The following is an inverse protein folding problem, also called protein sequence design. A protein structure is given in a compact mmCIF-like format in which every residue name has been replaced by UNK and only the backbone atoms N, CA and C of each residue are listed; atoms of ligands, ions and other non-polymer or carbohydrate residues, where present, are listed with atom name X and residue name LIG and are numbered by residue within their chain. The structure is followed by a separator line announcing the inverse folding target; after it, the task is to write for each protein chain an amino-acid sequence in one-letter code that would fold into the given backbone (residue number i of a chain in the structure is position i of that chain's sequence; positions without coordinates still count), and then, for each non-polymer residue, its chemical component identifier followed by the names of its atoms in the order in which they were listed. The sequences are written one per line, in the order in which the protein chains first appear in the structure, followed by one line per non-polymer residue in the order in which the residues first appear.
data_IF_143925893771
#
_entry.id   IF_143925893771
#
_cell.length_a   1.000
_cell.length_b   1.000
_cell.length_c   1.000
_cell.angle_alpha   90.00
_cell.angle_beta   90.00
_cell.angle_gamma   90.00
#
_symmetry.space_group_name_H-M   'P 1'
#
loop_
_entity.id
_entity.type
_entity.pdbx_description
1 polymer ?
#
# COMPACT_ATOMS: atom_id res chain seq x y z
N UNK A 1 27.37 -22.43 43.15
CA UNK A 1 26.26 -21.63 42.89
C UNK A 1 26.11 -21.55 41.37
N UNK A 2 25.02 -22.68 40.65
CA UNK A 2 24.58 -22.81 39.62
C UNK A 2 23.38 -21.76 38.79
N UNK A 3 23.92 -20.54 38.31
CA UNK A 3 22.57 -19.72 37.40
C UNK A 3 22.14 -20.36 36.43
N UNK A 4 20.78 -20.80 36.39
CA UNK A 4 19.98 -21.13 35.46
C UNK A 4 19.37 -20.12 34.38
N UNK A 5 19.99 -20.65 33.27
CA UNK A 5 20.21 -19.68 32.14
C UNK A 5 18.15 -19.95 31.31
N UNK A 6 17.47 -19.89 31.60
CA UNK A 6 16.16 -20.31 30.96
C UNK A 6 16.32 -19.92 29.19
N UNK A 7 15.96 -20.49 28.39
CA UNK A 7 16.11 -20.38 27.25
C UNK A 7 14.40 -20.56 27.29
N UNK A 8 13.92 -19.24 26.78
CA UNK A 8 12.22 -19.09 26.31
C UNK A 8 12.15 -19.96 24.95
N UNK A 9 12.28 -20.71 24.45
CA UNK A 9 11.38 -21.62 23.49
C UNK A 9 10.12 -20.85 22.68
N UNK A 10 10.63 -20.06 22.04
CA UNK A 10 9.26 -19.01 20.91
C UNK A 10 8.27 -20.69 20.66
N UNK A 11 6.95 -20.50 21.14
CA UNK A 11 6.38 -21.93 20.40
C UNK A 11 5.76 -21.09 18.97
N UNK A 12 6.33 -21.68 17.89
CA UNK A 12 5.79 -21.32 15.96
C UNK A 12 4.40 -21.80 16.36
N UNK A 13 3.34 -21.07 16.29
CA UNK A 13 2.00 -21.16 15.69
C UNK A 13 1.91 -21.69 14.33
N UNK A 14 1.72 -22.65 13.40
CA UNK A 14 1.52 -22.94 12.21
C UNK A 14 0.44 -21.92 12.16
N UNK A 15 1.32 -20.66 11.16
CA UNK A 15 0.59 -19.46 10.51
C UNK A 15 -0.60 -20.35 9.10
N UNK A 16 -1.70 -20.31 9.22
CA UNK A 16 -2.59 -20.75 7.87
C UNK A 16 -2.81 -19.53 6.89
N UNK A 17 -2.10 -19.78 5.51
CA UNK A 17 -2.44 -19.26 4.65
C UNK A 17 -3.68 -19.26 4.08
N UNK A 18 -4.21 -18.16 4.09
CA UNK A 18 -5.72 -18.25 3.48
C UNK A 18 -5.85 -18.84 2.13
N UNK A 19 -6.61 -19.62 1.02
CA UNK A 19 -6.26 -19.44 -0.51
C UNK A 19 -6.11 -18.63 -1.43
N UNK A 20 -5.33 -18.96 -2.20
CA UNK A 20 -5.03 -17.49 -3.10
C UNK A 20 -5.91 -17.14 -3.45
N UNK A 21 -6.16 -15.34 -3.54
CA UNK A 21 -7.54 -15.29 -4.57
C UNK A 21 -9.01 -14.65 -4.01
N UNK A 22 -8.78 -14.70 -2.11
CA UNK A 22 -10.36 -14.55 -1.11
C UNK A 22 -10.15 -13.25 -0.54
N UNK A 23 -9.23 -12.23 -1.40
CA UNK A 23 -8.98 -10.78 -0.74
C UNK A 23 -9.98 -9.63 -1.63
N UNK A 24 -10.92 -9.13 -0.71
CA UNK A 24 -11.63 -8.11 -0.74
C UNK A 24 -11.04 -6.71 -1.64
N UNK A 25 -10.15 -6.64 -1.30
CA UNK A 25 -9.22 -5.44 -1.38
C UNK A 25 -8.35 -5.65 -2.49
N UNK A 26 -8.61 -6.20 -3.28
CA UNK A 26 -7.35 -6.42 -4.99
C UNK A 26 -6.94 -4.74 -5.34
N UNK A 27 -7.56 -3.89 -5.19
CA UNK A 27 -7.16 -2.52 -5.51
C UNK A 27 -5.98 -1.97 -4.71
N UNK A 28 -5.75 -2.65 -3.52
CA UNK A 28 -4.24 -2.66 -2.70
C UNK A 28 -3.04 -3.45 -3.52
N UNK A 29 -3.11 -4.01 -4.35
CA UNK A 29 -2.38 -4.57 -5.31
C UNK A 29 -2.32 -3.87 -6.63
N UNK A 30 -2.89 -2.35 -6.62
CA UNK A 30 -2.33 -2.15 -8.28
C UNK A 30 -1.17 -1.15 -7.70
N UNK A 31 -0.12 -0.90 -7.87
CA UNK A 31 1.32 0.02 -7.45
C UNK A 31 0.44 1.45 -6.94
N UNK A 32 0.68 1.95 -6.33
CA UNK A 32 0.62 3.54 -6.08
C UNK A 32 2.08 4.57 -6.36
N UNK A 33 1.91 5.64 -6.17
CA UNK A 33 2.79 6.66 -6.63
C UNK A 33 3.52 6.68 -7.96
N UNK A 34 4.18 7.79 -8.51
CA UNK A 34 4.18 7.73 -9.81
C UNK A 34 6.05 7.19 -9.96
N UNK A 35 6.84 7.70 -9.22
CA UNK A 35 7.79 7.30 -8.71
C UNK A 35 8.57 5.52 -8.20
N UNK A 36 7.43 4.75 -7.51
CA UNK A 36 7.46 3.60 -6.70
C UNK A 36 7.24 2.73 -8.11
N UNK A 37 5.70 3.11 -9.15
CA UNK A 37 5.28 2.79 -10.40
C UNK A 37 6.33 2.69 -11.42
N UNK A 38 7.02 3.70 -11.44
CA UNK A 38 7.99 3.81 -13.13
C UNK A 38 9.28 3.10 -12.58
N UNK A 39 9.70 2.72 -11.14
CA UNK A 39 10.81 1.28 -10.62
C UNK A 39 9.94 0.18 -11.32
N UNK A 40 8.86 -0.11 -11.23
CA UNK A 40 8.02 -1.46 -11.21
C UNK A 40 7.55 -1.76 -10.47
N UNK A 41 7.55 -0.99 -9.28
CA UNK A 41 6.76 -1.39 -7.84
C UNK A 41 8.07 -2.14 -7.14
N UNK A 42 9.58 -1.45 -7.72
CA UNK A 42 10.40 -2.45 -6.91
C UNK A 42 10.93 -1.41 -6.11
N UNK A 43 9.92 -1.02 -5.13
CA UNK A 43 10.30 0.64 -4.25
C UNK A 43 10.66 0.02 -2.22
N UNK A 44 10.54 -1.37 -2.12
CA UNK A 44 10.38 -1.85 -0.89
C UNK A 44 11.64 -1.18 0.19
N UNK A 45 13.16 -1.20 -0.75
CA UNK A 45 14.54 -0.83 -0.25
C UNK A 45 14.41 0.54 -0.56
N UNK A 46 14.50 1.32 -1.11
CA UNK A 46 14.56 2.36 -1.55
C UNK A 46 13.53 3.52 -0.35
N UNK A 47 12.50 3.27 -0.23
CA UNK A 47 11.05 3.74 0.11
C UNK A 47 11.85 5.01 1.17
N UNK A 48 12.24 6.11 0.30
CA UNK A 48 12.62 7.10 1.55
C UNK A 48 11.89 8.70 1.18
N UNK A 49 10.78 8.49 0.36
CA UNK A 49 10.00 9.55 0.55
C UNK A 49 8.67 9.15 0.79
N UNK A 50 7.35 9.96 1.02
CA UNK A 50 5.96 9.67 1.55
C UNK A 50 5.35 8.65 0.96
N UNK A 51 5.51 7.96 -0.12
CA UNK A 51 5.03 6.85 -0.42
C UNK A 51 5.85 5.77 0.07
N UNK A 52 6.86 5.79 0.74
CA UNK A 52 7.10 4.88 1.92
C UNK A 52 6.13 4.32 2.82
N UNK A 53 4.94 4.85 3.22
CA UNK A 53 3.53 4.45 3.91
C UNK A 53 3.08 3.56 2.99
N UNK A 54 2.95 3.20 2.14
CA UNK A 54 2.49 1.86 0.94
C UNK A 54 3.30 0.69 1.15
N UNK A 55 4.91 1.35 1.04
CA UNK A 55 5.56 -0.26 0.47
C UNK A 55 6.35 -0.39 1.24
N UNK A 56 7.16 0.03 2.46
CA UNK A 56 7.89 0.05 3.12
C UNK A 56 7.58 1.09 5.09
N UNK A 57 6.50 1.25 5.39
CA UNK A 57 6.38 2.57 6.31
C UNK A 57 8.43 2.53 7.20
N UNK A 58 8.58 1.74 7.23
CA UNK A 58 9.95 1.58 8.34
C UNK A 58 10.98 2.57 7.64
N UNK A 59 10.81 2.74 6.15
CA UNK A 59 11.64 4.04 5.37
C UNK A 59 10.83 5.54 5.69
N UNK A 60 9.83 5.34 6.65
CA UNK A 60 9.50 6.94 7.23
C UNK A 60 9.98 6.95 8.11
N UNK A 61 11.28 6.13 8.80
CA UNK A 61 12.09 6.72 9.86
C UNK A 61 13.65 7.70 9.40
N UNK A 62 13.70 7.50 7.95
CA UNK A 62 15.11 8.13 7.43
C UNK A 62 14.54 9.54 6.87
N UNK A 63 13.02 9.96 6.78
CA UNK A 63 12.87 10.85 6.20
C UNK A 63 13.43 12.21 6.71
N UNK A 64 13.79 13.52 6.19
CA UNK A 64 14.21 14.37 6.45
C UNK A 64 13.20 15.52 7.14
N UNK A 65 12.75 15.35 5.83
CA UNK A 65 11.27 17.01 5.52
C UNK A 65 10.16 16.00 5.57
N UNK A 66 9.51 17.64 5.34
CA UNK A 66 7.90 16.94 5.15
C UNK A 66 7.71 16.85 3.54
N UNK A 67 7.13 15.64 3.61
CA UNK A 67 6.77 15.37 1.90
C UNK A 67 5.01 15.23 1.21
N UNK A 68 4.59 15.75 0.62
CA UNK A 68 3.41 15.30 -0.14
C UNK A 68 3.49 14.94 -1.36
N UNK A 69 2.96 13.85 -1.63
CA UNK A 69 3.05 13.27 -3.00
C UNK A 69 1.65 12.97 -3.50
N UNK A 70 0.88 13.52 -4.90
CA UNK A 70 -0.16 12.77 -5.70
C UNK A 70 -0.17 12.26 -6.66
N UNK A 71 -0.58 10.92 -6.91
CA UNK A 71 -0.48 10.34 -8.30
C UNK A 71 -2.26 10.65 -8.91
N UNK A 72 -2.56 10.62 -9.92
CA UNK A 72 -3.70 10.02 -11.04
C UNK A 72 -3.21 9.18 -12.30
N UNK A 73 -3.81 8.18 -11.87
CA UNK A 73 -3.67 7.29 -13.42
C UNK A 73 -4.91 6.49 -13.96
N UNK A 74 -5.04 6.62 -15.58
CA UNK A 74 -6.18 6.25 -16.02
C UNK A 74 -5.77 5.03 -16.71
N UNK A 75 -6.27 3.90 -16.38
CA UNK A 75 -6.31 2.44 -17.14
C UNK A 75 -6.95 2.80 -18.39
N UNK A 76 -7.66 1.04 -19.26
CA UNK A 76 -8.50 1.33 -20.10
C UNK A 76 -9.06 0.69 -19.39
N UNK A 77 -11.17 0.84 -19.94
CA UNK A 77 -12.01 0.29 -20.12
C UNK A 77 -12.74 1.17 -18.63
N UNK A 78 -12.60 2.77 -18.30
CA UNK A 78 -13.25 3.73 -17.54
C UNK A 78 -12.65 3.79 -16.51
N UNK A 79 -11.43 2.55 -15.76
CA UNK A 79 -11.10 2.37 -14.45
C UNK A 79 -10.34 3.79 -14.06
N UNK A 80 -10.14 4.22 -13.40
CA UNK A 80 -9.16 5.24 -12.75
C UNK A 80 -9.01 5.00 -11.45
N UNK A 81 -7.47 5.28 -11.03
CA UNK A 81 -7.16 5.51 -9.64
C UNK A 81 -6.67 6.62 -9.39
N UNK A 82 -6.31 7.25 -7.73
CA UNK A 82 -6.27 7.85 -7.05
C UNK A 82 -5.48 8.09 -6.28
N UNK A 83 -4.61 8.33 -5.34
CA UNK A 83 -3.38 8.49 -4.74
C UNK A 83 -2.93 9.36 -3.87
N UNK A 84 -3.07 9.49 -2.53
CA UNK A 84 -2.31 10.59 -2.23
C UNK A 84 -1.57 10.48 -0.71
N UNK A 85 -0.32 10.64 -0.48
CA UNK A 85 -0.06 10.87 1.09
C UNK A 85 1.05 11.87 1.29
N UNK A 86 0.68 12.01 2.65
CA UNK A 86 1.71 13.22 3.26
C UNK A 86 2.50 12.46 4.63
N UNK A 87 3.70 13.22 4.61
CA UNK A 87 4.55 12.55 5.59
C UNK A 87 5.17 13.38 6.84
N UNK A 88 5.23 13.59 7.80
CA UNK A 88 5.69 14.65 8.71
C UNK A 88 6.57 14.47 9.53
N UNK A 89 8.04 13.79 9.06
CA UNK A 89 8.68 13.78 10.15
C UNK A 89 8.87 14.66 11.60
N UNK A 90 8.89 13.88 12.77
CA UNK A 90 9.22 14.61 14.00
C UNK A 90 10.05 14.00 14.97
N UNK A 91 11.10 15.04 15.08
CA UNK A 91 12.45 15.18 15.50
C UNK A 91 12.45 14.41 17.06
N UNK A 92 11.30 14.07 17.86
CA UNK A 92 11.21 13.75 18.95
C UNK A 92 10.32 11.87 19.09
N UNK A 93 9.73 11.70 17.91
CA UNK A 93 8.18 11.16 17.84
C UNK A 93 8.65 10.24 16.87
N UNK A 94 9.35 10.44 16.40
CA UNK A 94 9.83 9.86 14.50
C UNK A 94 8.73 10.35 13.53
N UNK A 95 8.55 9.34 12.50
CA UNK A 95 7.87 10.11 11.47
C UNK A 95 6.47 9.44 11.50
N UNK A 96 5.34 10.98 10.96
CA UNK A 96 4.10 10.71 11.07
C UNK A 96 3.99 10.23 9.65
N UNK A 97 3.03 9.39 8.98
CA UNK A 97 2.39 9.94 7.51
C UNK A 97 0.82 8.89 7.40
N UNK A 98 0.20 9.78 6.42
CA UNK A 98 -0.99 9.13 6.11
C UNK A 98 -1.21 8.82 4.26
N UNK A 99 -1.67 7.66 4.06
CA UNK A 99 -2.07 7.75 2.33
C UNK A 99 -3.66 7.35 2.73
N UNK A 100 -4.37 8.08 1.51
CA UNK A 100 -5.22 7.30 0.94
C UNK A 100 -4.94 6.73 -0.78
N UNK A 101 -6.18 5.95 -1.08
CA UNK A 101 -5.93 5.48 -2.51
C UNK A 101 -7.79 4.86 -2.76
N UNK A 102 -7.91 5.63 -4.25
CA UNK A 102 -9.06 5.28 -4.30
C UNK A 102 -9.27 4.97 -6.07
N UNK A 103 -10.04 3.49 -6.42
CA UNK A 103 -10.41 3.24 -7.08
C UNK A 103 -11.64 3.42 -7.56
N UNK A 104 -11.89 4.07 -9.06
CA UNK A 104 -13.43 4.10 -9.52
C UNK A 104 -13.20 3.65 -10.92
N UNK A 105 -14.19 2.91 -10.98
CA UNK A 105 -14.83 2.32 -12.15
C UNK A 105 -15.90 3.04 -12.98
N UNK A 106 -16.05 3.43 -14.15
CA UNK A 106 -17.05 4.35 -15.02
C UNK A 106 -18.02 3.02 -15.07
N UNK A 107 -19.31 3.36 -14.56
CA UNK A 107 -20.39 2.31 -15.19
C UNK A 107 -20.68 2.08 -16.42
N UNK A 108 -20.63 0.97 -16.47
CA UNK A 108 -20.88 0.28 -17.75
C UNK A 108 -22.36 -0.03 -18.32
N UNK A 109 -22.62 0.33 -19.85
CA UNK A 109 -24.00 0.10 -20.01
C UNK A 109 -24.35 -1.73 -20.08
N UNK A 110 -25.08 -1.90 -18.99
CA UNK A 110 -25.47 -2.97 -18.40
C UNK A 110 -26.56 -3.89 -19.34
N UNK A 111 -25.90 -4.23 -20.62
CA UNK A 111 -27.01 -5.18 -21.69
C UNK A 111 -27.96 -5.96 -20.83
N UNK A 112 -28.93 -5.62 -20.91
CA UNK A 112 -30.18 -6.47 -19.81
C UNK A 112 -30.57 -7.77 -21.07
N UNK A 113 -31.29 -9.12 -19.96
CA UNK A 113 -31.35 -9.72 -21.40
C UNK A 113 -32.34 -9.67 -22.80
N UNK A 114 -32.58 -8.50 -22.41
CA UNK A 114 -33.48 -8.11 -23.58
C UNK A 114 -32.49 -7.49 -25.02
N UNK A 115 -31.73 -7.01 -24.89
CA UNK A 115 -30.01 -6.18 -26.10
C UNK A 115 -30.96 -5.41 -26.17
N UNK A 116 -31.65 -4.22 -25.21
CA UNK A 116 -31.91 -2.78 -25.47
C UNK A 116 -31.12 -1.88 -24.54
N UNK A 117 -30.32 -0.74 -25.68
CA UNK A 117 -30.00 0.35 -24.73
C UNK A 117 -30.51 1.06 -23.58
N UNK A 118 -29.85 1.90 -22.99
CA UNK A 118 -30.43 3.31 -22.10
C UNK A 118 -29.95 4.16 -23.01
#
# INVERSE_FOLDING_TARGET
MVRLAAAAFFLALPASAGSPGNTTANFLRIGVGARPVAMGEAYAALSDDANAVFYNPAGLAVLERQEVTMMHNKFFEGVSQQYGAYAYPHWKYGTFAAAFTMLSIEPFDAYTSLDQPD
#
